data_IF_429654719589
#
_entry.id   IF_429654719589
#
_cell.length_a   1.000
_cell.length_b   1.000
_cell.length_c   1.000
_cell.angle_alpha   90.00
_cell.angle_beta   90.00
_cell.angle_gamma   90.00
#
_symmetry.space_group_name_H-M   'P 1'
#
loop_
_entity.id
_entity.type
_entity.pdbx_description
1 polymer ?
#
# COMPACT_ATOMS: atom_id res chain seq x y z
N UNK A 1 14.70 4.95 -5.40
CA UNK A 1 14.19 4.33 -4.42
C UNK A 1 13.50 5.01 -4.22
N UNK A 2 11.89 3.53 -3.84
CA UNK A 2 10.48 4.15 -4.06
C UNK A 2 10.38 4.48 -2.54
N UNK A 3 9.23 5.82 -2.60
CA UNK A 3 8.50 6.06 -1.06
C UNK A 3 7.24 6.39 -1.36
N UNK A 4 6.69 5.55 -0.31
CA UNK A 4 4.80 5.60 0.06
C UNK A 4 4.98 7.14 0.01
N UNK A 5 4.17 7.72 -1.28
CA UNK A 5 3.47 9.00 -1.14
C UNK A 5 2.06 9.40 -0.62
N UNK A 6 1.81 8.40 -0.96
CA UNK A 6 -0.20 8.34 -0.40
C UNK A 6 -0.70 6.64 0.04
N UNK A 7 -1.08 6.68 0.87
CA UNK A 7 -1.74 5.20 0.48
C UNK A 7 -3.26 5.24 0.31
N UNK A 8 -4.07 4.93 0.18
CA UNK A 8 -5.36 5.24 -0.16
C UNK A 8 -6.00 3.32 0.17
N UNK A 9 -7.14 3.63 1.08
CA UNK A 9 -7.62 2.75 1.68
C UNK A 9 -8.54 2.52 1.01
N UNK A 10 -8.75 0.88 0.63
CA UNK A 10 -8.99 0.66 -0.85
C UNK A 10 -10.84 0.28 -0.60
N UNK A 11 -11.78 1.11 0.53
CA UNK A 11 -12.62 1.14 0.84
C UNK A 11 -13.58 2.27 -0.27
N UNK A 12 -13.56 1.90 -1.78
CA UNK A 12 -15.02 2.52 -2.65
C UNK A 12 -15.96 1.77 -2.72
N UNK A 13 -16.40 0.63 -2.12
CA UNK A 13 -17.00 -0.21 -2.53
C UNK A 13 -17.78 -0.60 -0.87
N UNK A 14 -19.05 0.15 -0.45
CA UNK A 14 -19.98 -0.08 0.21
C UNK A 14 -20.19 -1.74 0.96
N UNK A 15 -19.46 -2.43 0.60
CA UNK A 15 -19.50 -3.88 0.68
C UNK A 15 -18.62 -4.85 1.95
N UNK A 16 -19.75 -4.81 3.17
CA UNK A 16 -18.94 -5.33 4.43
C UNK A 16 -17.76 -6.03 4.11
N UNK A 17 -16.56 -6.23 4.02
CA UNK A 17 -15.64 -7.14 3.97
C UNK A 17 -16.08 -8.38 4.30
N UNK A 18 -16.49 -9.65 4.11
CA UNK A 18 -17.27 -10.36 4.51
C UNK A 18 -16.08 -11.38 5.11
N UNK A 19 -16.75 -11.85 6.23
CA UNK A 19 -15.91 -12.64 7.30
C UNK A 19 -14.19 -13.47 7.17
N UNK A 20 -13.49 -12.75 7.04
CA UNK A 20 -12.05 -13.73 6.44
C UNK A 20 -11.50 -13.05 5.54
N UNK A 21 -11.96 -12.13 4.59
CA UNK A 21 -10.82 -11.44 3.81
C UNK A 21 -9.98 -9.71 4.55
N UNK A 22 -8.75 -9.93 4.40
CA UNK A 22 -8.05 -9.30 4.58
C UNK A 22 -7.89 -7.48 3.79
N UNK A 23 -8.62 -6.58 4.24
CA UNK A 23 -8.52 -5.33 3.63
C UNK A 23 -7.31 -4.86 2.90
N UNK A 24 -7.28 -4.70 1.63
CA UNK A 24 -6.42 -4.76 0.62
C UNK A 24 -6.35 -2.88 0.53
N UNK A 25 -5.01 -1.97 0.50
CA UNK A 25 -5.12 -0.78 0.05
C UNK A 25 -4.05 -0.54 -1.09
N UNK A 26 -4.44 0.46 -1.70
CA UNK A 26 -3.58 0.86 -2.74
C UNK A 26 -2.49 2.06 -2.50
N UNK A 27 -1.07 1.54 -2.46
CA UNK A 27 0.15 2.46 -2.31
C UNK A 27 0.10 3.36 -3.16
N UNK A 28 0.55 4.44 -3.41
CA UNK A 28 0.73 5.27 -4.37
C UNK A 28 2.29 5.52 -3.84
N UNK A 29 3.60 5.12 -4.69
CA UNK A 29 5.19 5.08 -4.44
C UNK A 29 5.04 6.46 -5.53
N UNK A 30 6.41 6.94 -4.93
CA UNK A 30 6.96 7.55 -5.92
C UNK A 30 8.82 7.72 -5.53
N UNK A 31 9.08 8.00 -7.12
CA UNK A 31 10.48 7.68 -7.10
C UNK A 31 11.58 8.81 -6.85
N UNK A 32 13.04 9.67 -6.56
CA UNK A 32 13.38 10.53 -6.70
C UNK A 32 13.65 11.21 -8.08
N UNK A 33 13.32 10.68 -9.28
CA UNK A 33 12.93 11.12 -10.37
C UNK A 33 11.42 11.51 -10.89
N UNK A 34 10.72 11.62 -9.40
CA UNK A 34 9.50 12.48 -9.84
C UNK A 34 8.73 10.66 -10.55
N UNK A 35 9.18 10.11 -10.55
CA UNK A 35 8.18 8.64 -11.29
C UNK A 35 7.14 7.84 -10.15
N UNK A 36 5.63 7.71 -11.04
CA UNK A 36 4.71 7.32 -10.11
C UNK A 36 4.33 6.24 -10.17
N UNK A 37 4.29 5.28 -9.16
CA UNK A 37 3.84 3.72 -9.40
C UNK A 37 2.50 3.67 -8.38
N UNK A 38 1.87 2.75 -8.65
CA UNK A 38 0.62 2.06 -7.84
C UNK A 38 0.67 0.81 -7.44
N UNK A 39 0.23 0.42 -6.45
CA UNK A 39 0.21 -0.83 -5.80
C UNK A 39 -0.42 -1.49 -5.23
N UNK A 40 -1.06 -2.91 -5.10
CA UNK A 40 -1.92 -2.89 -3.91
C UNK A 40 -1.93 -4.17 -3.29
N UNK A 41 -1.61 -3.45 -2.07
CA UNK A 41 -1.04 -4.96 -0.81
C UNK A 41 -2.04 -4.65 0.78
N UNK A 42 -1.82 -5.49 1.58
CA UNK A 42 -2.83 -5.83 2.52
C UNK A 42 -2.03 -5.02 3.33
N UNK A 43 -3.48 -4.10 3.58
CA UNK A 43 -3.17 -3.57 5.11
C UNK A 43 -2.73 -3.75 6.03
N UNK A 44 -2.62 -5.19 6.65
CA UNK A 44 -1.93 -6.24 7.63
C UNK A 44 -0.64 -5.63 7.39
N UNK A 45 -0.05 -6.36 6.35
CA UNK A 45 1.43 -6.27 5.36
C UNK A 45 1.74 -4.62 6.16
N UNK A 46 1.49 -3.49 5.45
CA UNK A 46 1.77 -2.39 5.69
C UNK A 46 1.86 -2.09 7.21
N UNK A 47 1.39 -2.63 8.08
CA UNK A 47 1.30 -2.23 9.52
C UNK A 47 2.11 -3.05 10.25
N UNK A 48 2.41 -4.47 9.65
CA UNK A 48 3.40 -5.34 10.00
C UNK A 48 4.36 -5.16 9.74
N UNK A 49 4.63 -4.54 8.62
CA UNK A 49 6.07 -3.92 8.19
C UNK A 49 6.11 -2.23 8.71
N UNK A 50 5.28 -1.88 9.05
CA UNK A 50 5.49 -0.48 10.04
C UNK A 50 5.21 0.85 8.88
N UNK A 51 5.00 0.29 7.44
CA UNK A 51 5.28 1.27 6.55
C UNK A 51 3.83 2.32 6.68
N UNK A 52 4.11 3.80 6.36
CA UNK A 52 3.09 4.56 6.21
C UNK A 52 3.61 5.34 5.37
N UNK A 53 2.75 6.35 5.18
CA UNK A 53 3.03 7.70 4.30
C UNK A 53 4.17 8.53 4.40
N UNK A 54 5.30 8.39 3.50
CA UNK A 54 6.39 9.19 3.70
C UNK A 54 7.59 7.79 3.87
N UNK A 55 7.45 6.66 4.07
CA UNK A 55 8.10 5.58 4.33
C UNK A 55 8.69 4.89 3.09
N UNK A 56 9.88 4.28 3.25
CA UNK A 56 10.69 3.93 2.00
C UNK A 56 9.61 2.29 1.66
N UNK A 57 9.69 2.19 0.26
CA UNK A 57 8.98 1.30 0.03
C UNK A 57 10.06 0.16 0.03
N UNK A 58 9.55 -1.12 0.43
CA UNK A 58 10.76 -2.22 0.42
C UNK A 58 10.46 -3.08 -1.21
N UNK A 59 11.62 -2.95 -1.80
CA UNK A 59 11.40 -3.30 -3.21
C UNK A 59 11.77 -5.02 -3.48
N UNK A 60 11.78 -5.69 -1.98
CA UNK A 60 11.77 -7.31 -2.06
C UNK A 60 10.49 -7.83 -2.22
N UNK A 61 8.99 -7.13 -2.20
CA UNK A 61 8.09 -7.59 -1.67
C UNK A 61 7.34 -8.38 -3.16
N UNK A 62 7.78 -8.82 -3.79
CA UNK A 62 7.10 -9.55 -4.46
C UNK A 62 8.06 -10.78 -4.98
N UNK A 63 7.46 -11.51 -3.98
CA UNK A 63 7.66 -13.55 -4.27
C UNK A 63 6.77 -14.11 -4.10
#
# INVERSE_FOLDING_TARGET
>A
MWKIKQIFDGDYGCEELAEGQTPRVSVMLVDEAGAKKYITVEDKWLTDNGLDEGSVWPEDTDE
#
